data_IF_121368584310
#
_entry.id   IF_121368584310
#
_cell.length_a   1.000
_cell.length_b   1.000
_cell.length_c   1.000
_cell.angle_alpha   90.00
_cell.angle_beta   90.00
_cell.angle_gamma   90.00
#
_symmetry.space_group_name_H-M   'P 1'
#
loop_
_entity.id
_entity.type
_entity.pdbx_description
1 polymer ?
#
# COMPACT_ATOMS: atom_id res chain seq x y z
N UNK A 1 60.37 22.92 18.49
CA UNK A 1 58.98 22.80 18.99
C UNK A 1 57.75 23.87 17.71
N UNK A 2 57.51 22.85 17.30
CA UNK A 2 56.22 23.76 15.99
C UNK A 2 54.97 23.96 16.58
N UNK A 3 54.68 24.94 16.63
CA UNK A 3 52.88 25.39 17.21
C UNK A 3 52.07 25.00 16.31
N UNK A 4 51.44 24.68 15.80
CA UNK A 4 50.35 24.16 15.02
C UNK A 4 49.34 25.43 15.30
N UNK A 5 48.90 26.44 14.67
CA UNK A 5 47.95 26.60 14.53
C UNK A 5 46.57 26.39 13.79
N UNK A 6 45.89 25.92 14.19
CA UNK A 6 44.64 25.68 14.19
C UNK A 6 43.13 26.64 13.56
N UNK A 7 43.16 26.81 12.56
CA UNK A 7 42.53 27.96 11.95
C UNK A 7 41.24 27.95 12.05
N UNK A 8 40.03 27.69 12.89
CA UNK A 8 38.52 27.76 12.84
C UNK A 8 38.47 28.83 12.07
N UNK A 9 37.40 27.98 10.67
CA UNK A 9 36.73 28.49 9.85
C UNK A 9 35.50 28.65 9.95
N UNK A 10 35.31 30.01 10.18
CA UNK A 10 33.90 30.50 10.77
C UNK A 10 32.86 29.87 9.87
N UNK A 11 31.53 29.49 10.47
CA UNK A 11 30.71 28.72 9.66
C UNK A 11 29.73 30.36 9.31
N UNK A 12 29.61 30.04 7.78
CA UNK A 12 28.60 30.72 6.93
C UNK A 12 26.99 30.31 7.40
N UNK A 13 26.71 31.58 7.34
CA UNK A 13 25.22 31.22 7.82
C UNK A 13 24.62 30.10 6.90
N UNK A 14 23.47 29.35 7.20
CA UNK A 14 22.61 28.23 6.95
C UNK A 14 21.54 29.56 6.06
N UNK A 15 21.54 30.42 5.24
CA UNK A 15 20.51 30.49 4.27
C UNK A 15 19.06 29.77 4.71
N UNK A 16 17.99 30.55 4.81
CA UNK A 16 16.67 30.16 5.15
C UNK A 16 16.21 30.47 4.07
N UNK A 17 16.40 29.10 3.09
CA UNK A 17 16.30 29.22 1.03
C UNK A 17 15.38 27.63 0.83
N UNK A 18 14.30 28.24 1.07
CA UNK A 18 13.19 27.08 -0.28
C UNK A 18 13.22 26.03 0.73
N UNK A 19 12.31 26.18 1.52
CA UNK A 19 11.78 24.29 1.34
C UNK A 19 10.84 24.64 0.76
N UNK A 20 11.54 24.20 -0.61
CA UNK A 20 10.34 23.78 -2.02
C UNK A 20 9.67 22.70 -1.42
N UNK A 21 8.00 23.41 -1.64
CA UNK A 21 6.75 22.29 -1.61
C UNK A 21 6.69 21.30 -2.71
N UNK A 22 7.71 20.25 -2.47
CA UNK A 22 7.93 19.68 -3.32
C UNK A 22 6.39 17.96 -2.58
N UNK A 23 5.24 18.98 -3.57
CA UNK A 23 4.29 17.82 -3.65
C UNK A 23 4.57 16.83 -4.63
N UNK A 24 5.29 15.88 -4.18
CA UNK A 24 5.57 14.85 -4.22
C UNK A 24 4.30 13.91 -5.42
N UNK A 25 4.15 14.99 -6.95
CA UNK A 25 2.74 14.94 -7.30
C UNK A 25 3.01 13.02 -8.04
N UNK A 26 2.07 12.22 -7.67
CA UNK A 26 2.20 11.17 -8.15
C UNK A 26 0.90 10.60 -9.73
N UNK A 27 0.31 11.94 -9.91
CA UNK A 27 -0.41 12.20 -10.95
C UNK A 27 0.13 11.76 -12.19
N UNK A 28 1.04 11.79 -12.59
CA UNK A 28 2.11 11.27 -14.24
C UNK A 28 2.21 9.75 -14.22
N UNK A 29 2.23 9.51 -12.93
CA UNK A 29 2.67 7.65 -12.89
C UNK A 29 1.26 6.97 -13.01
N UNK A 30 1.41 6.26 -14.05
CA UNK A 30 0.31 5.13 -13.93
C UNK A 30 1.00 3.55 -13.82
N UNK A 31 -0.44 2.64 -14.03
CA UNK A 31 -0.27 1.41 -13.73
C UNK A 31 -0.06 0.93 -14.81
N UNK A 32 1.18 -0.34 -15.27
CA UNK A 32 0.94 -1.48 -16.43
C UNK A 32 0.40 -2.33 -15.67
N UNK A 33 0.08 -3.11 -16.95
CA UNK A 33 -0.39 -4.43 -16.88
C UNK A 33 0.24 -5.18 -16.68
N UNK A 34 1.77 -5.07 -16.62
CA UNK A 34 3.19 -5.74 -15.89
C UNK A 34 2.76 -5.58 -14.30
N UNK A 35 2.97 -6.81 -13.84
CA UNK A 35 2.74 -6.89 -11.95
C UNK A 35 4.28 -6.30 -11.17
N UNK A 36 5.46 -7.13 -12.48
CA UNK A 36 6.85 -6.86 -12.19
C UNK A 36 6.88 -5.41 -11.60
N UNK A 37 6.20 -4.81 -12.89
CA UNK A 37 6.61 -3.33 -13.27
C UNK A 37 6.08 -2.12 -12.46
N UNK A 38 4.43 -3.14 -12.08
CA UNK A 38 3.96 -2.37 -10.92
C UNK A 38 4.62 -2.55 -9.53
N UNK A 39 5.22 -3.80 -9.39
CA UNK A 39 6.17 -3.60 -7.96
C UNK A 39 7.17 -3.19 -7.69
N UNK A 40 8.15 -2.69 -8.60
CA UNK A 40 8.90 -1.63 -8.57
C UNK A 40 8.51 -0.59 -8.79
N UNK A 41 7.61 0.06 -9.59
CA UNK A 41 7.14 1.44 -9.19
C UNK A 41 6.86 1.53 -8.33
N UNK A 42 5.80 1.07 -6.93
CA UNK A 42 6.03 1.15 -6.21
C UNK A 42 6.95 1.04 -4.65
N UNK A 43 8.33 0.28 -4.88
CA UNK A 43 9.06 0.56 -4.03
C UNK A 43 10.38 1.90 -4.63
N UNK A 44 10.07 2.23 -5.91
CA UNK A 44 10.52 3.51 -6.85
C UNK A 44 9.62 4.82 -5.15
N UNK A 45 8.80 4.69 -5.63
CA UNK A 45 7.61 5.91 -5.25
C UNK A 45 8.11 5.48 -3.64
N UNK A 46 8.23 4.75 -2.53
CA UNK A 46 8.14 4.32 -1.41
C UNK A 46 9.75 4.42 -0.75
N UNK A 47 10.50 5.26 -1.90
CA UNK A 47 11.97 4.89 -2.10
C UNK A 47 12.74 3.88 -0.98
N UNK A 48 12.07 2.69 -1.82
CA UNK A 48 12.07 1.05 -0.78
C UNK A 48 12.27 1.33 0.68
N UNK A 49 11.23 2.10 1.57
CA UNK A 49 11.04 1.96 2.82
C UNK A 49 11.33 0.45 3.35
N UNK A 50 11.73 0.07 3.94
CA UNK A 50 11.65 -0.84 4.66
C UNK A 50 10.26 -1.75 5.62
N UNK A 51 9.60 -0.69 5.52
CA UNK A 51 7.79 -0.95 6.01
C UNK A 51 7.13 -1.03 5.23
N UNK A 52 7.63 -1.12 3.73
CA UNK A 52 6.73 -1.38 2.41
C UNK A 52 6.37 -2.69 2.33
N UNK A 53 5.63 -3.52 2.45
CA UNK A 53 5.26 -5.10 2.37
C UNK A 53 4.76 -5.31 1.34
N UNK A 54 5.44 -5.79 0.22
CA UNK A 54 5.09 -6.62 -1.19
C UNK A 54 4.87 -8.32 -1.05
N UNK A 55 3.45 -8.88 -1.07
CA UNK A 55 3.31 -10.01 -0.56
C UNK A 55 2.77 -10.14 -2.07
N UNK A 56 3.44 -11.29 -2.75
CA UNK A 56 2.73 -12.17 -3.95
C UNK A 56 2.56 -13.44 -3.60
N UNK A 57 1.21 -13.70 -4.31
CA UNK A 57 0.07 -14.52 -4.46
C UNK A 57 -0.07 -15.50 -5.67
N UNK A 58 0.52 -16.57 -5.75
CA UNK A 58 0.33 -17.06 -7.13
C UNK A 58 -1.19 -18.24 -6.57
N UNK A 59 -1.79 -17.24 -7.70
CA UNK A 59 -3.04 -18.15 -8.22
C UNK A 59 -2.94 -19.75 -8.83
N UNK A 60 -3.24 -21.11 -8.12
CA UNK A 60 -2.60 -22.15 -7.95
C UNK A 60 -3.77 -22.43 -9.48
N UNK A 61 -3.42 -23.70 -10.28
CA UNK A 61 -4.56 -23.74 -11.63
C UNK A 61 -4.71 -22.86 -12.72
N UNK A 62 -4.32 -21.03 -12.69
CA UNK A 62 -4.48 -20.17 -13.43
C UNK A 62 -3.72 -20.13 -14.69
N UNK A 63 -2.50 -20.61 -14.63
CA UNK A 63 -1.00 -20.50 -15.32
C UNK A 63 0.05 -19.48 -14.12
N UNK A 64 0.31 -18.46 -14.96
CA UNK A 64 1.25 -17.50 -14.43
C UNK A 64 0.76 -15.85 -13.95
N UNK A 65 -0.77 -16.30 -13.80
CA UNK A 65 -1.33 -15.63 -12.78
C UNK A 65 -0.91 -14.95 -11.60
N UNK A 66 -0.87 -14.27 -11.27
CA UNK A 66 0.07 -13.67 -9.66
C UNK A 66 -0.63 -12.57 -9.16
N UNK A 67 -1.49 -12.07 -8.22
CA UNK A 67 -1.88 -10.98 -7.49
C UNK A 67 -0.35 -10.64 -6.15
N UNK A 68 -0.17 -9.46 -6.05
CA UNK A 68 0.29 -9.02 -4.99
C UNK A 68 -0.64 -7.67 -4.46
N UNK A 69 -0.15 -8.33 -2.77
CA UNK A 69 -0.43 -7.56 -1.92
C UNK A 69 0.87 -6.16 -1.67
N UNK A 70 0.04 -4.98 -1.32
CA UNK A 70 1.22 -3.92 -1.29
C UNK A 70 0.55 -3.28 0.07
N UNK A 71 1.11 -2.64 1.30
CA UNK A 71 0.78 -2.39 2.40
C UNK A 71 1.80 -2.17 3.49
N UNK A 72 1.49 -1.08 4.43
CA UNK A 72 2.73 -0.56 4.87
C UNK A 72 2.57 -1.79 6.73
N UNK A 73 4.35 -2.13 6.84
CA UNK A 73 3.58 -3.08 8.20
C UNK A 73 3.35 -2.34 9.12
N UNK A 74 2.85 -2.80 10.48
CA UNK A 74 2.46 -2.21 11.66
C UNK A 74 0.92 -1.45 11.29
N UNK A 75 0.48 -0.96 10.35
CA UNK A 75 -0.56 -0.28 9.52
C UNK A 75 -1.85 -0.83 9.05
N UNK A 76 -1.43 -2.16 9.22
CA UNK A 76 -2.69 -2.73 8.90
C UNK A 76 -3.41 -4.27 10.01
N UNK A 77 -4.58 -4.86 9.46
CA UNK A 77 -5.08 -5.89 10.57
C UNK A 77 -4.52 -7.13 9.47
N UNK A 78 -3.29 -8.18 10.65
CA UNK A 78 -2.80 -8.96 9.64
C UNK A 78 -4.22 -10.02 9.66
N UNK A 79 -4.88 -9.54 10.79
CA UNK A 79 -6.02 -10.90 10.77
C UNK A 79 -7.11 -11.13 9.92
N UNK A 80 -7.02 -9.56 9.83
CA UNK A 80 -8.38 -8.97 8.79
C UNK A 80 -7.64 -9.55 6.75
N UNK A 81 -6.48 -9.45 6.87
CA UNK A 81 -5.53 -9.35 5.60
C UNK A 81 -5.39 -11.16 5.68
N UNK A 82 -4.97 -11.75 6.29
CA UNK A 82 -5.48 -13.70 6.01
C UNK A 82 -6.54 -14.10 5.94
N UNK A 83 -7.40 -13.81 7.03
CA UNK A 83 -8.84 -14.28 6.56
C UNK A 83 -9.49 -13.81 5.90
N UNK A 84 -9.70 -12.54 5.42
CA UNK A 84 -10.44 -11.90 4.70
C UNK A 84 -10.19 -12.13 3.09
N UNK A 85 -8.61 -11.79 3.04
CA UNK A 85 -8.44 -11.46 1.67
C UNK A 85 -7.49 -12.50 0.99
N UNK A 86 -6.21 -13.11 2.02
CA UNK A 86 -5.19 -14.64 1.32
C UNK A 86 -6.28 -15.44 1.39
N UNK A 87 -6.99 -15.84 2.51
CA UNK A 87 -7.82 -17.27 2.46
C UNK A 87 -8.87 -17.23 1.17
N UNK A 88 -9.64 -16.41 0.66
CA UNK A 88 -10.64 -16.44 0.00
C UNK A 88 -9.94 -16.27 -1.83
N UNK A 89 -8.66 -15.70 -1.96
CA UNK A 89 -7.97 -16.01 -2.95
C UNK A 89 -7.32 -17.23 -2.87
N UNK A 90 -6.74 -17.94 -1.69
CA UNK A 90 -6.47 -19.09 -2.00
C UNK A 90 -7.15 -20.45 -2.34
N UNK A 91 -8.19 -20.18 -1.54
CA UNK A 91 -9.57 -21.23 -1.68
C UNK A 91 -10.51 -21.00 -2.49
N UNK A 92 -10.42 -20.24 -3.74
CA UNK A 92 -10.75 -20.29 -5.11
C UNK A 92 -10.98 -21.21 -6.13
N UNK A 93 -9.25 -22.22 -5.61
CA UNK A 93 -9.16 -22.78 -6.76
C UNK A 93 -9.50 -24.52 -6.17
N UNK A 94 -9.71 -24.19 -5.05
CA UNK A 94 -10.09 -25.71 -4.23
C UNK A 94 -11.62 -26.09 -4.79
N UNK A 95 -12.23 -24.82 -4.98
CA UNK A 95 -14.14 -25.19 -5.18
C UNK A 95 -14.44 -24.58 -6.86
N UNK A 96 -13.63 -24.26 -7.72
CA UNK A 96 -14.30 -23.96 -8.96
C UNK A 96 -13.65 -24.66 -9.65
N UNK A 97 -14.62 -25.43 -10.48
CA UNK A 97 -14.13 -26.43 -11.88
C UNK A 97 -13.94 -25.38 -12.94
N UNK A 98 -13.96 -24.24 -12.86
CA UNK A 98 -13.54 -23.04 -13.47
C UNK A 98 -11.91 -23.11 -13.99
N UNK A 99 -11.23 -23.22 -14.65
CA UNK A 99 -10.19 -23.56 -15.72
C UNK A 99 -8.99 -22.04 -15.69
N UNK A 100 -9.97 -20.94 -15.71
CA UNK A 100 -9.64 -19.62 -15.68
C UNK A 100 -9.36 -18.92 -14.73
N UNK A 101 -8.22 -17.89 -15.02
CA UNK A 101 -8.04 -16.76 -13.82
C UNK A 101 -8.86 -15.98 -13.46
N UNK A 102 -9.05 -15.52 -12.89
CA UNK A 102 -10.14 -14.87 -11.63
C UNK A 102 -9.64 -13.49 -12.77
N UNK A 103 -10.47 -12.25 -13.20
CA UNK A 103 -10.12 -10.98 -13.25
C UNK A 103 -9.94 -10.29 -12.06
N UNK A 104 -10.45 -9.03 -12.80
CA UNK A 104 -10.41 -8.04 -10.35
C UNK A 104 -11.56 -7.83 -10.56
N UNK A 105 -12.56 -8.19 -10.96
CA UNK A 105 -13.93 -8.28 -10.70
C UNK A 105 -14.50 -9.03 -10.08
N UNK A 106 -13.85 -10.47 -10.71
CA UNK A 106 -13.77 -11.87 -9.64
C UNK A 106 -13.17 -12.01 -8.00
N UNK A 107 -12.16 -11.45 -8.58
CA UNK A 107 -11.25 -11.11 -7.28
C UNK A 107 -11.87 -10.18 -5.95
N UNK A 108 -12.60 -8.90 -6.73
CA UNK A 108 -13.35 -7.88 -6.14
C UNK A 108 -14.89 -8.86 -5.23
N UNK A 109 -15.26 -9.63 -5.75
CA UNK A 109 -15.88 -10.39 -5.32
C UNK A 109 -15.96 -11.25 -4.45
N UNK A 110 -14.81 -11.88 -4.28
CA UNK A 110 -14.39 -12.93 -3.61
C UNK A 110 -13.91 -12.12 -1.74
N UNK A 111 -13.71 -10.78 -2.36
CA UNK A 111 -13.15 -10.29 -1.16
C UNK A 111 -13.97 -9.68 -0.29
N UNK A 112 -14.91 -8.93 -1.56
CA UNK A 112 -16.06 -8.20 -0.87
C UNK A 112 -16.98 -8.18 0.54
N UNK A 113 -17.21 -9.79 0.47
CA UNK A 113 -17.77 -10.25 1.39
C UNK A 113 -17.93 -9.96 2.74
N UNK A 114 -16.22 -9.49 3.05
CA UNK A 114 -15.23 -9.28 4.31
C UNK A 114 -14.72 -8.17 4.53
N UNK A 115 -14.79 -7.21 3.88
CA UNK A 115 -14.17 -5.94 3.44
C UNK A 115 -14.52 -5.17 2.80
N UNK A 116 -14.49 -3.79 2.73
CA UNK A 116 -15.03 -3.17 2.24
C UNK A 116 -13.98 -2.64 0.96
N UNK A 117 -14.03 -2.81 -0.42
CA UNK A 117 -13.34 -3.11 -1.51
C UNK A 117 -13.47 -1.27 -2.44
N UNK A 118 -12.36 -0.49 -2.99
CA UNK A 118 -12.92 0.07 -3.85
C UNK A 118 -11.65 -0.16 -5.04
N UNK A 119 -12.21 -0.12 -6.04
CA UNK A 119 -11.69 -0.39 -7.40
C UNK A 119 -10.81 0.78 -7.93
N UNK A 120 -9.64 1.41 -8.29
CA UNK A 120 -9.16 2.15 -8.94
C UNK A 120 -7.92 2.53 -9.77
N UNK A 121 -7.65 3.32 -10.50
CA UNK A 121 -6.25 3.28 -11.51
C UNK A 121 -5.52 4.54 -11.30
N UNK A 122 -5.89 5.41 -9.99
CA UNK A 122 -5.37 6.91 -9.94
C UNK A 122 -4.43 6.70 -8.83
N UNK A 123 -3.22 6.94 -9.00
CA UNK A 123 -2.07 7.01 -8.10
C UNK A 123 -2.13 7.66 -7.36
N UNK A 124 -2.45 8.57 -6.90
CA UNK A 124 -2.72 9.36 -5.26
C UNK A 124 -3.16 8.76 -4.17
N UNK A 125 -4.28 8.19 -4.69
CA UNK A 125 -5.27 7.85 -4.27
C UNK A 125 -5.33 6.08 -3.72
N UNK A 126 -3.93 5.12 -4.57
CA UNK A 126 -3.60 4.31 -4.35
C UNK A 126 -2.24 4.53 -2.81
N UNK A 127 -1.73 5.57 -3.30
CA UNK A 127 -0.20 5.72 -2.15
C UNK A 127 -1.00 6.41 -1.15
N UNK A 128 -2.48 7.27 -1.37
CA UNK A 128 -2.81 7.55 0.26
C UNK A 128 -3.11 6.81 1.25
N UNK A 129 -4.04 6.07 -0.02
CA UNK A 129 -4.83 4.48 0.63
C UNK A 129 -3.75 3.59 1.85
N UNK A 130 -2.86 3.47 0.57
CA UNK A 130 -1.12 2.47 1.42
C UNK A 130 -1.41 2.89 2.72
N UNK A 131 -0.42 4.42 2.84
CA UNK A 131 -0.28 5.23 4.03
C UNK A 131 -1.27 5.30 4.76
N UNK A 132 -2.47 5.21 4.98
CA UNK A 132 -3.57 5.04 5.22
C UNK A 132 -4.24 3.92 6.37
N UNK A 133 -2.79 2.85 6.03
CA UNK A 133 -2.98 1.22 6.30
C UNK A 133 -4.18 1.00 5.58
N UNK A 134 -4.52 0.82 4.60
CA UNK A 134 -5.02 0.15 3.28
C UNK A 134 -4.25 -0.99 3.08
N UNK A 135 -4.54 -1.90 2.25
CA UNK A 135 -3.86 -2.63 1.73
C UNK A 135 -4.31 -2.53 -0.08
N UNK A 136 -3.41 -2.08 -0.86
CA UNK A 136 -3.23 -2.42 -2.56
C UNK A 136 -2.99 -3.89 -3.27
N UNK A 137 -4.43 -4.09 -3.30
CA UNK A 137 -4.05 -5.60 -4.46
C UNK A 137 -4.08 -5.76 -5.96
N UNK A 138 -2.69 -5.74 -6.87
CA UNK A 138 -2.47 -5.82 -8.03
C UNK A 138 -2.64 -6.99 -8.41
N UNK A 139 -3.41 -7.00 -9.75
CA UNK A 139 -2.97 -8.52 -10.43
C UNK A 139 -2.23 -8.22 -11.64
N UNK A 140 -1.67 -9.01 -11.81
CA UNK A 140 -1.02 -8.95 -13.26
C UNK A 140 -2.10 -9.19 -14.78
N UNK A 141 -1.85 -8.05 -15.14
CA UNK A 141 -2.61 -8.11 -16.60
C UNK A 141 -3.74 -6.65 -16.56
N UNK A 142 -3.58 -6.25 -15.49
CA UNK A 142 -4.69 -5.20 -14.81
C UNK A 142 -4.07 -3.99 -14.68
N UNK A 143 -4.39 -2.90 -14.87
CA UNK A 143 -4.24 -1.15 -14.85
C UNK A 143 -4.90 -0.64 -13.45
N UNK A 144 -6.07 -1.27 -13.38
CA UNK A 144 -6.54 -1.05 -11.97
C UNK A 144 -5.87 -2.17 -10.89
N UNK A 145 -6.51 -1.44 -9.69
CA UNK A 145 -5.94 -2.01 -8.44
C UNK A 145 -7.31 -1.91 -7.52
N UNK A 146 -7.59 -3.13 -6.19
CA UNK A 146 -8.21 -3.05 -5.71
C UNK A 146 -7.74 -2.36 -4.36
N UNK A 147 -8.58 -1.51 -3.68
CA UNK A 147 -7.92 -1.00 -2.21
C UNK A 147 -8.66 -1.73 -1.43
N UNK A 148 -8.13 -2.36 -0.09
CA UNK A 148 -8.67 -3.27 0.79
C UNK A 148 -8.86 -2.37 1.94
N UNK A 149 -10.19 -2.65 2.29
CA UNK A 149 -9.90 -1.39 4.38
C UNK A 149 -9.51 -2.32 5.35
N UNK A 150 -8.03 -2.46 5.21
CA UNK A 150 -7.45 -3.71 6.18
C UNK A 150 -6.91 -3.00 7.56
N UNK A 151 -7.46 -1.48 7.88
CA UNK A 151 -6.53 -0.63 8.62
C UNK A 151 -6.66 -1.87 10.21
N UNK A 152 -5.63 -1.64 10.69
CA UNK A 152 -5.43 -2.10 12.04
C UNK A 152 -5.25 -1.56 13.06
N UNK A 153 -5.86 -0.40 13.28
CA UNK A 153 -6.21 0.66 14.24
C UNK A 153 -6.98 1.41 14.28
N UNK A 154 -8.25 0.90 15.66
CA UNK A 154 -9.35 1.69 16.03
C UNK A 154 -9.58 3.03 15.99
N UNK A 155 -10.54 3.13 15.10
CA UNK A 155 -11.46 4.68 15.35
C UNK A 155 -11.59 5.04 16.98
N UNK A 156 -10.48 5.70 17.21
CA UNK A 156 -11.19 5.95 18.85
C UNK A 156 -11.87 7.01 19.00
N UNK A 157 -13.49 6.21 19.13
CA UNK A 157 -14.47 7.39 19.73
C UNK A 157 -14.37 7.94 20.63
N UNK A 158 -14.15 9.22 20.20
CA UNK A 158 -14.01 10.60 21.19
C UNK A 158 -15.12 10.72 22.08
N UNK A 159 -15.53 10.20 23.00
CA UNK A 159 -16.57 10.14 24.06
C UNK A 159 -16.28 11.37 24.67
N UNK A 160 -17.46 12.18 24.40
CA UNK A 160 -17.73 13.30 24.96
C UNK A 160 -17.54 13.50 26.52
N UNK A 161 -16.86 13.68 27.22
CA UNK A 161 -16.77 14.35 28.67
C UNK A 161 -18.65 14.68 28.93
N UNK A 162 -18.77 13.78 29.59
CA UNK A 162 -20.18 14.27 30.38
C UNK A 162 -20.38 15.36 31.27
N UNK A 163 -20.88 16.14 30.97
CA UNK A 163 -20.75 17.34 31.39
C UNK A 163 -20.94 16.81 32.72
N UNK A 164 -21.28 17.23 34.56
CA UNK A 164 -22.07 16.99 35.28
C UNK A 164 -22.53 17.62 35.37
N UNK A 165 -23.91 17.77 35.47
CA UNK A 165 -25.03 18.41 35.98
C UNK A 165 -25.11 18.83 37.36
N UNK A 166 -24.21 20.24 37.96
CA UNK A 166 -24.86 20.60 39.61
C UNK A 166 -25.64 21.46 39.54
#
# INVERSE_FOLDING_TARGET
>A
MLRCVVRLKKNSRISADKVTDNKDNFSDKSLSVSLEDNMKLFRDIFRNDDTLVTRCLDIPYSGDISCCLVYIDGMVDTKILRDSVNKPILDYNTNSKKKNAPDLDQLMKMVVASVDVKKTDVMDEIIISVLYGDTALVLNGSREVLILETKGWEKRTIEEPNAEKV
#
